data_IF_133436545062
#
_entry.id   IF_133436545062
#
_cell.length_a   1.000
_cell.length_b   1.000
_cell.length_c   1.000
_cell.angle_alpha   90.00
_cell.angle_beta   90.00
_cell.angle_gamma   90.00
#
_symmetry.space_group_name_H-M   'P 1'
#
loop_
_entity.id
_entity.type
_entity.pdbx_description
1 polymer ?
#
# COMPACT_ATOMS: atom_id res chain seq x y z
N UNK A 1 -29.25 55.57 -29.52
CA UNK A 1 -29.91 54.89 -30.90
C UNK A 1 -30.28 53.53 -29.75
N UNK A 2 -31.27 53.15 -29.13
CA UNK A 2 -31.78 51.96 -28.88
C UNK A 2 -31.68 51.05 -30.18
N UNK A 3 -32.17 49.99 -30.34
CA UNK A 3 -32.80 48.33 -29.22
C UNK A 3 -32.04 47.26 -30.13
N UNK A 4 -31.92 46.33 -28.93
CA UNK A 4 -32.97 45.38 -29.31
C UNK A 4 -32.19 44.27 -28.41
N UNK A 5 -33.38 43.33 -27.28
CA UNK A 5 -33.51 42.53 -26.58
C UNK A 5 -33.09 41.48 -27.25
N UNK A 6 -31.89 40.06 -26.11
CA UNK A 6 -32.95 38.99 -25.64
C UNK A 6 -33.41 37.93 -26.30
N UNK A 7 -32.32 36.38 -25.84
CA UNK A 7 -32.77 35.42 -26.11
C UNK A 7 -31.54 34.75 -25.28
N UNK A 8 -31.59 33.73 -23.94
CA UNK A 8 -32.35 33.53 -23.47
C UNK A 8 -32.12 31.67 -23.94
N UNK A 9 -30.90 31.07 -23.44
CA UNK A 9 -30.72 29.75 -23.02
C UNK A 9 -30.31 29.02 -22.00
N UNK A 10 -30.65 28.86 -20.71
CA UNK A 10 -30.81 27.55 -19.82
C UNK A 10 -30.04 26.40 -20.55
N UNK A 11 -28.76 26.21 -20.17
CA UNK A 11 -28.27 24.53 -19.88
C UNK A 11 -27.85 24.55 -18.79
N UNK A 12 -27.83 23.81 -18.07
CA UNK A 12 -27.82 22.41 -17.64
C UNK A 12 -26.21 22.18 -16.88
N UNK A 13 -26.24 22.04 -15.65
CA UNK A 13 -25.40 21.88 -14.91
C UNK A 13 -24.47 20.67 -15.00
N UNK A 14 -22.70 21.10 -15.14
CA UNK A 14 -21.61 19.84 -14.92
C UNK A 14 -21.20 19.77 -13.59
N UNK A 15 -21.84 18.95 -12.64
CA UNK A 15 -21.11 19.00 -11.38
C UNK A 15 -20.01 17.93 -12.25
N UNK A 16 -18.81 18.83 -12.31
CA UNK A 16 -17.14 18.58 -12.40
C UNK A 16 -17.01 17.69 -10.64
N UNK A 17 -17.20 16.34 -10.68
CA UNK A 17 -16.66 16.12 -9.36
C UNK A 17 -15.21 15.88 -9.92
N UNK A 18 -14.40 16.99 -9.60
CA UNK A 18 -13.15 16.83 -9.09
C UNK A 18 -12.85 15.31 -8.71
N UNK A 19 -12.62 13.86 -9.37
CA UNK A 19 -11.85 13.33 -8.85
C UNK A 19 -10.59 13.41 -8.24
N UNK A 20 -10.13 13.69 -7.05
CA UNK A 20 -9.40 13.58 -6.30
C UNK A 20 -8.52 12.55 -6.59
N UNK A 21 -7.04 12.99 -7.28
CA UNK A 21 -6.24 12.00 -7.71
C UNK A 21 -5.76 11.22 -5.91
N UNK A 22 -6.16 9.71 -5.66
CA UNK A 22 -5.46 9.40 -4.87
C UNK A 22 -4.05 8.86 -5.50
N UNK A 23 -2.94 10.09 -4.51
CA UNK A 23 -1.86 10.13 -4.44
C UNK A 23 -0.71 8.97 -3.95
N UNK A 24 -0.83 8.07 -4.93
CA UNK A 24 0.10 6.53 -4.51
C UNK A 24 1.02 7.40 -4.21
N UNK A 25 1.95 7.47 -3.14
CA UNK A 25 2.74 8.19 -2.74
C UNK A 25 4.01 7.44 -3.05
N UNK A 26 5.07 8.00 -3.62
CA UNK A 26 6.65 7.44 -3.94
C UNK A 26 7.29 6.33 -2.95
N UNK A 27 6.73 5.89 -2.01
CA UNK A 27 7.20 5.09 -1.37
C UNK A 27 6.21 3.47 -1.75
N UNK A 28 4.72 3.73 -2.35
CA UNK A 28 4.22 2.21 -2.52
C UNK A 28 4.64 1.70 -3.93
N UNK A 29 5.14 2.89 -5.04
CA UNK A 29 5.84 2.50 -6.14
C UNK A 29 7.05 1.61 -6.08
N UNK A 30 7.95 2.35 -5.02
CA UNK A 30 8.93 1.21 -5.12
C UNK A 30 9.03 -0.18 -4.22
N UNK A 31 7.45 0.05 -3.39
CA UNK A 31 7.31 -0.83 -2.73
C UNK A 31 6.71 -2.15 -3.49
N UNK A 32 5.87 -1.52 -4.48
CA UNK A 32 5.34 -2.32 -5.50
C UNK A 32 6.34 -3.12 -6.57
N UNK A 33 7.59 -2.27 -7.00
CA UNK A 33 8.54 -2.44 -8.03
C UNK A 33 9.26 -3.74 -7.80
N UNK A 34 9.86 -3.66 -5.70
CA UNK A 34 10.45 -4.64 -5.17
C UNK A 34 9.81 -5.75 -5.25
N UNK A 35 8.55 -5.84 -4.54
CA UNK A 35 7.85 -6.81 -4.62
C UNK A 35 7.27 -7.67 -5.57
N UNK A 36 6.93 -7.32 -7.03
CA UNK A 36 7.19 -7.60 -8.31
C UNK A 36 8.98 -8.37 -8.63
N UNK A 37 9.61 -7.89 -8.01
CA UNK A 37 11.06 -8.32 -8.46
C UNK A 37 11.04 -9.94 -7.53
N UNK A 38 10.77 -9.54 -5.89
CA UNK A 38 11.05 -10.66 -5.14
C UNK A 38 10.02 -11.94 -5.72
N UNK A 39 8.54 -11.73 -5.83
CA UNK A 39 7.67 -12.25 -6.06
C UNK A 39 7.77 -13.60 -7.93
N UNK A 40 8.93 -12.97 -8.72
CA UNK A 40 9.23 -13.42 -9.91
C UNK A 40 10.72 -13.89 -9.52
N UNK A 41 11.62 -14.17 -8.78
CA UNK A 41 12.75 -14.62 -8.65
C UNK A 41 12.46 -16.04 -8.44
N UNK A 42 11.46 -16.52 -7.66
CA UNK A 42 11.71 -17.79 -7.37
C UNK A 42 10.80 -18.75 -7.25
N UNK A 43 9.33 -19.22 -8.26
CA UNK A 43 8.39 -19.39 -8.48
C UNK A 43 7.56 -20.40 -7.22
N UNK A 44 8.10 -20.24 -6.00
CA UNK A 44 8.24 -21.08 -4.89
C UNK A 44 7.71 -20.02 -3.65
N UNK A 45 7.98 -18.83 -4.06
CA UNK A 45 7.66 -18.02 -2.87
C UNK A 45 6.28 -17.34 -3.09
N UNK A 46 5.47 -16.80 -2.10
CA UNK A 46 4.34 -15.80 -2.15
C UNK A 46 4.70 -14.61 -2.74
N UNK A 47 3.73 -13.68 -3.18
CA UNK A 47 4.50 -12.28 -3.58
C UNK A 47 4.31 -11.81 -2.09
N UNK A 48 4.95 -10.66 -2.25
CA UNK A 48 4.84 -9.53 -1.15
C UNK A 48 3.08 -8.87 -0.75
N UNK A 49 1.99 -9.07 -1.97
CA UNK A 49 1.10 -8.82 -1.16
C UNK A 49 0.39 -9.40 -0.51
N UNK A 50 0.72 -11.08 -0.68
CA UNK A 50 -0.05 -12.36 -0.30
C UNK A 50 0.36 -12.37 1.26
N UNK A 51 1.69 -11.44 1.32
CA UNK A 51 2.61 -11.50 2.75
C UNK A 51 1.30 -10.51 3.16
N UNK A 52 1.16 -9.41 3.17
CA UNK A 52 0.82 -7.76 3.55
C UNK A 52 -0.60 -7.95 4.13
N UNK A 53 -1.26 -9.28 3.28
CA UNK A 53 -2.66 -9.41 3.18
C UNK A 53 -2.66 -10.16 4.52
N UNK A 54 -2.00 -10.97 4.68
CA UNK A 54 -2.15 -12.21 5.92
C UNK A 54 -1.99 -11.07 7.23
N UNK A 55 -0.60 -10.52 7.14
CA UNK A 55 -0.28 -10.10 8.73
C UNK A 55 -0.67 -8.43 8.98
N UNK A 56 -0.55 -7.42 8.09
CA UNK A 56 -0.73 -6.12 8.01
C UNK A 56 -2.13 -5.75 8.77
N UNK A 57 -3.25 -6.38 8.53
CA UNK A 57 -4.59 -6.33 9.05
C UNK A 57 -4.77 -6.84 10.50
N UNK A 58 -3.45 -7.85 10.69
CA UNK A 58 -3.52 -8.51 12.18
C UNK A 58 -2.60 -7.45 13.04
N UNK A 59 -1.70 -7.00 12.46
CA UNK A 59 -1.17 -5.93 13.82
C UNK A 59 -1.64 -4.43 13.19
N UNK A 60 -2.71 -3.80 12.25
CA UNK A 60 -3.09 -2.44 11.87
C UNK A 60 -4.18 -2.86 13.59
N UNK A 61 -5.05 -4.16 13.83
CA UNK A 61 -6.06 -4.38 14.78
C UNK A 61 -5.25 -4.13 16.09
N UNK A 62 -4.05 -4.01 16.10
CA UNK A 62 -2.98 -4.63 17.55
C UNK A 62 -2.29 -2.89 17.64
N UNK A 63 -3.05 -1.76 17.10
CA UNK A 63 -2.29 -0.37 16.74
C UNK A 63 -0.83 0.06 16.24
N UNK A 64 -0.66 -1.07 15.57
CA UNK A 64 1.05 -1.40 14.37
C UNK A 64 0.84 -0.67 13.38
N UNK A 65 0.76 0.33 12.76
CA UNK A 65 1.03 0.94 11.50
C UNK A 65 2.03 0.82 10.10
N UNK A 66 1.47 -0.08 9.46
CA UNK A 66 2.55 -0.80 8.34
C UNK A 66 3.59 0.52 7.83
N UNK A 67 4.99 -0.09 7.76
CA UNK A 67 5.69 1.58 7.44
C UNK A 67 6.41 0.76 5.97
N UNK A 68 7.03 -0.61 6.18
CA UNK A 68 7.61 -1.18 4.68
C UNK A 68 7.67 -2.80 5.08
N UNK A 69 8.81 -3.00 3.60
CA UNK A 69 9.27 -4.24 4.23
C UNK A 69 11.13 -4.70 3.74
N UNK A 70 11.29 -5.57 4.15
CA UNK A 70 12.70 -5.81 3.96
C UNK A 70 13.06 -7.25 3.28
N UNK A 71 13.28 -7.74 2.07
CA UNK A 71 13.34 -9.40 1.60
C UNK A 71 14.54 -9.63 1.51
N UNK A 72 15.12 -10.77 2.25
CA UNK A 72 16.20 -11.69 1.89
C UNK A 72 15.99 -12.29 1.35
N UNK A 73 16.23 -12.82 0.29
CA UNK A 73 16.66 -13.59 -1.19
C UNK A 73 17.48 -14.53 -1.02
N UNK A 74 18.53 -14.85 -0.11
CA UNK A 74 19.32 -15.73 0.77
C UNK A 74 18.47 -16.80 1.66
N UNK A 75 17.42 -16.16 2.36
CA UNK A 75 16.85 -16.91 3.38
C UNK A 75 15.36 -17.55 2.86
N UNK A 76 14.66 -16.26 2.35
CA UNK A 76 13.62 -16.30 1.35
C UNK A 76 12.36 -15.57 2.99
N UNK A 77 13.53 -14.72 3.71
CA UNK A 77 12.49 -14.10 4.60
C UNK A 77 11.64 -12.82 4.24
N UNK A 78 10.82 -12.02 4.20
CA UNK A 78 10.08 -10.84 4.35
C UNK A 78 10.18 -10.61 5.36
N UNK A 79 10.79 -9.64 5.81
CA UNK A 79 10.69 -8.31 7.40
C UNK A 79 9.78 -7.58 6.80
N UNK A 80 8.57 -7.17 7.70
CA UNK A 80 7.74 -6.54 7.87
C UNK A 80 7.78 -5.21 8.83
N UNK A 81 7.85 -4.29 8.79
CA UNK A 81 8.15 -2.95 9.42
C UNK A 81 6.63 -2.03 9.99
N UNK A 82 6.61 -2.08 11.34
CA UNK A 82 5.37 -1.31 11.80
C UNK A 82 6.16 -0.20 12.58
N UNK A 83 5.22 0.80 12.79
CA UNK A 83 5.17 1.87 14.28
C UNK A 83 4.46 1.72 14.76
N UNK A 84 4.68 0.73 16.29
CA UNK A 84 3.49 0.94 17.04
C UNK A 84 4.11 1.82 18.38
N UNK A 85 3.21 2.42 19.08
CA UNK A 85 3.48 3.28 20.10
C UNK A 85 5.01 4.25 20.02
N UNK A 86 4.99 4.73 18.94
CA UNK A 86 6.48 5.62 18.46
C UNK A 86 7.54 4.66 18.84
N UNK A 87 7.49 3.11 18.52
CA UNK A 87 8.83 2.41 18.66
C UNK A 87 8.68 1.19 16.75
N UNK A 88 9.63 1.22 16.56
CA UNK A 88 9.37 0.70 15.54
C UNK A 88 9.74 -1.14 15.49
N UNK A 89 8.86 -2.05 15.19
CA UNK A 89 8.81 -3.17 15.47
C UNK A 89 8.73 -4.09 14.08
N UNK A 90 9.49 -5.23 14.16
CA UNK A 90 9.73 -5.91 13.30
C UNK A 90 8.96 -7.31 13.39
N UNK A 91 8.76 -7.83 11.92
CA UNK A 91 7.88 -9.29 11.86
C UNK A 91 8.21 -9.75 10.53
N UNK A 92 9.16 -10.56 11.20
CA UNK A 92 9.73 -11.68 10.25
C UNK A 92 8.65 -12.99 9.75
N UNK A 93 8.79 -13.02 8.24
CA UNK A 93 7.39 -14.22 7.61
C UNK A 93 7.81 -14.83 6.80
N UNK A 94 8.17 -16.35 6.35
CA UNK A 94 8.79 -17.20 5.61
C UNK A 94 7.42 -17.17 4.57
N UNK A 95 8.72 -16.93 3.52
CA UNK A 95 8.37 -15.94 1.82
C UNK A 95 7.64 -17.66 1.43
N UNK A 96 7.77 -18.90 1.59
CA UNK A 96 7.45 -19.76 1.04
C UNK A 96 6.07 -20.28 2.02
N UNK A 97 5.38 -19.52 3.07
CA UNK A 97 4.55 -20.34 3.49
C UNK A 97 3.43 -19.02 4.01
N UNK A 98 4.17 -17.72 4.17
CA UNK A 98 3.62 -16.61 4.86
C UNK A 98 3.46 -16.61 6.09
N UNK A 99 4.44 -17.82 7.02
CA UNK A 99 4.06 -18.15 8.21
C UNK A 99 5.22 -17.04 8.88
N UNK A 100 4.49 -16.55 10.18
CA UNK A 100 5.23 -15.35 11.04
C UNK A 100 5.74 -15.95 12.05
N UNK A 101 7.22 -15.78 11.45
CA UNK A 101 8.62 -16.53 12.27
C UNK A 101 8.90 -16.05 13.77
N UNK A 102 8.71 -14.82 13.68
CA UNK A 102 9.29 -13.41 14.85
C UNK A 102 8.63 -12.33 14.78
N UNK A 103 8.43 -11.80 15.89
CA UNK A 103 8.22 -10.25 16.19
C UNK A 103 9.49 -9.44 17.64
N UNK A 104 10.38 -8.97 16.95
CA UNK A 104 11.19 -8.60 17.45
C UNK A 104 10.93 -6.37 17.15
N UNK A 105 11.24 -5.92 18.38
CA UNK A 105 10.98 -4.45 18.70
C UNK A 105 9.32 -4.44 19.59
N UNK A 106 10.33 -2.94 20.38
CA UNK A 106 9.41 -2.88 21.62
C UNK A 106 8.38 -1.99 21.08
#
# INVERSE_FOLDING_TARGET
MQVMKMFGVLCLGAFLAAAAPVHATPQDRRSDQEAARAGRVQGKLLPLRAIEARVVPQMERQGARYLGFDFDSGTGIYTLKFLRNGNVIWVDVDGRTGQVMSRSGG
#
